data_IF_658512283283
#
_entry.id   IF_658512283283
#
_cell.length_a   1.000
_cell.length_b   1.000
_cell.length_c   1.000
_cell.angle_alpha   90.00
_cell.angle_beta   90.00
_cell.angle_gamma   90.00
#
_symmetry.space_group_name_H-M   'P 1'
#
loop_
_entity.id
_entity.type
_entity.pdbx_description
1 polymer ?
#
# COMPACT_ATOMS: atom_id res chain seq x y z
N UNK A 1 -9.86 15.80 -18.95
CA UNK A 1 -10.10 13.96 -19.39
C UNK A 1 -9.03 13.05 -18.70
N UNK A 2 -7.31 13.74 -18.78
CA UNK A 2 -6.76 12.80 -17.60
C UNK A 2 -7.16 12.09 -16.14
N UNK A 3 -7.45 13.14 -15.62
CA UNK A 3 -7.98 13.02 -14.49
C UNK A 3 -9.11 12.05 -13.99
N UNK A 4 -9.61 11.96 -15.28
CA UNK A 4 -11.08 11.43 -14.90
C UNK A 4 -10.78 10.09 -15.95
N UNK A 5 -9.52 9.53 -16.51
CA UNK A 5 -8.41 7.88 -16.63
C UNK A 5 -7.99 7.32 -15.78
N UNK A 6 -7.45 8.13 -14.58
CA UNK A 6 -6.45 8.25 -13.71
C UNK A 6 -7.44 7.71 -12.43
N UNK A 7 -9.36 8.24 -12.46
CA UNK A 7 -10.11 7.94 -11.79
C UNK A 7 -10.61 6.42 -11.58
N UNK A 8 -10.86 6.52 -13.42
CA UNK A 8 -10.75 5.13 -13.61
C UNK A 8 -10.13 3.57 -13.60
N UNK A 9 -8.88 4.23 -12.90
CA UNK A 9 -7.78 3.08 -12.43
C UNK A 9 -7.78 2.85 -10.92
N UNK A 10 -8.80 3.23 -10.37
CA UNK A 10 -9.34 3.06 -8.84
C UNK A 10 -10.53 2.51 -8.55
N UNK A 11 -10.98 2.14 -9.90
CA UNK A 11 -11.83 1.55 -9.65
C UNK A 11 -12.07 0.05 -9.45
N UNK A 12 -12.85 -0.50 -8.69
CA UNK A 12 -13.15 -1.94 -8.47
C UNK A 12 -13.53 -3.02 -9.32
N UNK A 13 -14.17 -2.55 -10.45
CA UNK A 13 -14.43 -3.40 -12.00
C UNK A 13 -13.27 -3.05 -12.86
N UNK A 14 -12.46 -4.55 -12.65
CA UNK A 14 -11.55 -5.16 -13.69
C UNK A 14 -12.11 -4.35 -14.74
N UNK A 15 -12.98 -4.54 -14.77
CA UNK A 15 -13.02 -4.27 -17.11
C UNK A 15 -13.22 -3.05 -17.20
N UNK A 16 -13.56 -1.61 -15.70
CA UNK A 16 -12.91 -0.72 -15.80
C UNK A 16 -11.63 -0.15 -15.88
N UNK A 17 -10.50 -0.93 -15.10
CA UNK A 17 -9.57 -0.49 -15.22
C UNK A 17 -8.40 -1.41 -16.56
N UNK A 18 -9.12 -2.71 -16.97
CA UNK A 18 -8.53 -2.82 -17.84
C UNK A 18 -8.56 -1.84 -19.35
N UNK A 19 -9.55 -1.91 -19.43
CA UNK A 19 -9.86 -0.77 -20.16
C UNK A 19 -9.46 0.86 -20.43
N UNK A 20 -8.96 1.43 -19.04
CA UNK A 20 -8.13 2.51 -18.76
C UNK A 20 -7.20 2.09 -19.08
N UNK A 21 -6.29 0.92 -18.63
CA UNK A 21 -5.14 0.47 -19.61
C UNK A 21 -4.62 0.58 -20.74
N UNK A 22 -5.84 -0.01 -20.99
CA UNK A 22 -5.71 0.16 -22.91
C UNK A 22 -5.66 1.26 -23.57
N UNK A 23 -6.52 1.99 -23.29
CA UNK A 23 -6.71 3.45 -23.60
C UNK A 23 -5.40 4.18 -23.48
N UNK A 24 -4.88 4.09 -22.73
CA UNK A 24 -3.29 4.84 -22.32
C UNK A 24 -2.59 3.86 -22.67
N UNK A 25 -2.02 2.73 -23.29
CA UNK A 25 -1.39 2.32 -24.46
C UNK A 25 -1.56 2.41 -25.55
N UNK A 26 -2.98 2.36 -26.35
CA UNK A 26 -3.18 2.12 -27.29
C UNK A 26 -3.45 3.38 -28.29
N UNK A 27 -4.46 3.98 -27.69
CA UNK A 27 -5.06 5.45 -27.52
C UNK A 27 -4.08 6.61 -27.44
N UNK A 28 -3.42 5.91 -26.17
CA UNK A 28 -2.35 7.81 -26.11
C UNK A 28 -0.95 7.15 -26.49
N UNK A 29 -0.33 6.11 -25.90
CA UNK A 29 1.28 6.24 -26.55
C UNK A 29 1.22 5.50 -27.45
N UNK A 30 0.68 4.56 -28.08
CA UNK A 30 0.48 3.63 -29.37
C UNK A 30 -0.23 4.55 -30.62
N UNK A 31 -0.99 5.69 -30.22
CA UNK A 31 -1.51 6.44 -30.91
C UNK A 31 -0.21 7.09 -32.38
N UNK A 32 -1.20 6.99 -33.61
CA UNK A 32 -0.79 7.61 -34.55
C UNK A 32 -1.15 8.80 -34.80
N UNK A 33 -2.35 9.36 -34.43
CA UNK A 33 -2.99 10.50 -34.18
C UNK A 33 -2.40 11.69 -33.73
N UNK A 34 -2.05 11.29 -32.13
CA UNK A 34 -1.25 12.39 -31.44
C UNK A 34 0.15 12.72 -32.01
N UNK A 35 0.47 14.11 -31.64
CA UNK A 35 1.83 14.52 -31.79
C UNK A 35 2.45 13.63 -30.77
N UNK A 36 3.89 13.93 -30.76
CA UNK A 36 4.73 13.33 -30.04
C UNK A 36 4.85 14.61 -28.57
N UNK A 37 5.04 15.94 -29.15
CA UNK A 37 4.45 17.03 -28.26
C UNK A 37 3.04 16.31 -27.30
N UNK A 38 2.40 16.45 -27.81
CA UNK A 38 0.95 15.87 -27.52
C UNK A 38 1.35 14.75 -26.01
N UNK A 39 1.71 14.13 -26.82
CA UNK A 39 2.50 12.55 -25.71
C UNK A 39 3.45 13.20 -24.57
N UNK A 40 4.49 13.80 -24.89
CA UNK A 40 5.29 14.52 -23.90
C UNK A 40 4.49 15.38 -23.00
N UNK A 41 3.65 15.95 -23.45
CA UNK A 41 2.20 16.91 -22.21
C UNK A 41 1.84 16.08 -21.46
N UNK A 42 1.05 15.07 -21.86
CA UNK A 42 0.23 14.03 -20.88
C UNK A 42 1.34 12.88 -20.16
N UNK A 43 2.68 12.81 -20.62
CA UNK A 43 3.48 12.03 -20.02
C UNK A 43 4.19 12.79 -18.95
N UNK A 44 3.79 13.83 -19.03
CA UNK A 44 5.09 14.60 -18.04
C UNK A 44 3.78 14.75 -16.98
N UNK A 45 3.00 15.03 -17.32
CA UNK A 45 1.63 15.43 -16.46
C UNK A 45 1.18 13.99 -15.51
N UNK A 46 1.33 12.81 -16.29
CA UNK A 46 0.37 12.23 -15.59
C UNK A 46 1.39 11.01 -15.42
N UNK A 47 2.55 10.49 -15.91
CA UNK A 47 3.50 9.37 -15.23
C UNK A 47 3.57 9.10 -14.04
N UNK A 48 3.66 10.30 -12.87
CA UNK A 48 4.13 9.94 -11.54
C UNK A 48 3.12 9.27 -11.00
N UNK A 49 1.67 10.17 -11.63
CA UNK A 49 0.44 9.76 -10.38
C UNK A 49 -0.03 8.49 -11.21
N UNK A 50 0.43 7.89 -12.52
CA UNK A 50 0.04 6.69 -12.76
C UNK A 50 0.86 5.57 -12.55
N UNK A 51 1.89 5.95 -12.39
CA UNK A 51 2.92 5.20 -11.66
C UNK A 51 1.95 4.77 -10.08
N UNK A 52 2.24 5.97 -9.41
CA UNK A 52 1.60 5.63 -8.20
C UNK A 52 0.31 4.66 -7.96
N UNK A 53 -0.60 5.07 -8.64
CA UNK A 53 -1.74 4.32 -9.19
C UNK A 53 -1.75 2.84 -9.23
N UNK A 54 -1.03 2.34 -10.02
CA UNK A 54 -0.63 0.85 -10.44
C UNK A 54 0.35 0.48 -9.15
N UNK A 55 0.94 0.88 -8.22
CA UNK A 55 2.07 0.87 -7.19
C UNK A 55 0.80 0.37 -6.05
N UNK A 56 -0.26 1.19 -6.06
CA UNK A 56 -1.13 0.86 -4.72
C UNK A 56 -2.31 0.11 -4.98
N UNK A 57 -2.23 -0.59 -6.50
CA UNK A 57 -3.50 -1.59 -6.65
C UNK A 57 -2.53 -2.89 -6.23
N UNK A 58 -3.70 -3.89 -6.09
CA UNK A 58 -3.77 -5.19 -5.84
C UNK A 58 -3.49 -5.84 -7.21
N UNK A 59 -2.77 -6.01 -7.73
CA UNK A 59 -3.12 -7.20 -9.23
C UNK A 59 -3.24 -8.30 -8.93
N UNK A 60 -4.61 -8.47 -10.14
CA UNK A 60 -4.88 -10.25 -10.78
C UNK A 60 -3.83 -9.86 -11.78
N UNK A 61 -3.93 -11.31 -12.62
CA UNK A 61 -3.38 -11.96 -13.23
C UNK A 61 -3.78 -11.03 -14.59
N UNK A 62 -5.26 -10.73 -14.75
CA UNK A 62 -5.57 -10.02 -15.99
C UNK A 62 -5.06 -8.73 -16.33
N UNK A 63 -5.34 -7.85 -14.89
CA UNK A 63 -5.10 -6.77 -14.61
C UNK A 63 -3.32 -6.17 -14.92
N UNK A 64 -2.64 -7.79 -14.67
CA UNK A 64 -1.18 -7.38 -15.10
C UNK A 64 -1.06 -7.03 -16.71
N UNK A 65 -1.45 -8.22 -17.30
CA UNK A 65 -0.96 -7.88 -18.41
C UNK A 65 -1.50 -7.10 -19.22
N UNK A 66 -2.50 -6.25 -19.17
CA UNK A 66 -2.97 -4.75 -19.39
C UNK A 66 -1.88 -3.69 -19.20
N UNK A 67 -1.35 -4.05 -18.03
CA UNK A 67 -0.65 -2.88 -17.32
C UNK A 67 0.90 -3.17 -18.06
N UNK A 68 1.25 -4.33 -17.94
CA UNK A 68 2.32 -4.55 -18.70
C UNK A 68 2.55 -4.20 -20.36
N UNK A 69 1.01 -4.58 -21.16
CA UNK A 69 1.06 -4.06 -22.13
C UNK A 69 0.91 -2.06 -22.48
N UNK A 70 0.88 -1.95 -21.80
CA UNK A 70 0.22 -0.15 -21.12
C UNK A 70 1.23 0.39 -20.73
N UNK A 71 2.58 -0.47 -20.03
CA UNK A 71 4.09 -0.04 -19.65
C UNK A 71 4.78 0.07 -21.08
N UNK A 72 4.62 -1.22 -21.43
CA UNK A 72 5.18 -1.63 -23.08
C UNK A 72 5.00 -0.46 -23.53
N UNK A 73 4.20 0.12 -23.79
CA UNK A 73 3.43 1.72 -25.06
C UNK A 73 4.24 2.37 -24.67
N UNK A 74 4.15 2.99 -23.13
CA UNK A 74 4.69 3.72 -22.81
C UNK A 74 6.59 3.85 -22.88
N UNK A 75 7.04 2.73 -22.56
CA UNK A 75 8.62 3.02 -23.01
C UNK A 75 8.83 3.02 -23.96
N UNK A 76 8.29 2.32 -25.05
CA UNK A 76 8.24 2.77 -26.57
C UNK A 76 7.90 3.67 -27.23
N UNK A 77 7.40 4.59 -26.30
CA UNK A 77 7.25 6.38 -26.36
C UNK A 77 8.29 7.18 -25.92
N UNK A 78 8.93 6.85 -24.40
CA UNK A 78 10.38 7.20 -24.15
C UNK A 78 11.43 7.01 -24.67
N UNK A 79 11.42 6.00 -24.93
CA UNK A 79 12.95 5.86 -25.84
C UNK A 79 12.71 6.81 -27.01
N UNK A 80 11.74 6.67 -28.16
CA UNK A 80 11.51 7.35 -29.32
C UNK A 80 11.52 9.01 -28.92
N UNK A 81 11.23 9.41 -28.07
CA UNK A 81 11.31 10.82 -27.55
C UNK A 81 12.30 11.29 -27.10
N UNK A 82 13.25 9.95 -26.18
CA UNK A 82 14.89 10.63 -25.72
C UNK A 82 15.84 10.34 -27.64
N UNK A 83 15.51 9.87 -28.07
CA UNK A 83 16.05 9.24 -29.11
C UNK A 83 15.94 10.85 -30.50
N UNK A 84 14.80 11.08 -30.71
CA UNK A 84 13.75 12.59 -31.46
C UNK A 84 14.20 14.02 -30.62
N UNK A 85 13.81 13.94 -29.22
CA UNK A 85 13.97 15.35 -28.71
C UNK A 85 14.99 15.52 -27.43
N UNK A 86 15.46 14.33 -27.22
CA UNK A 86 16.40 14.47 -25.99
C UNK A 86 15.73 14.00 -24.67
N UNK A 87 16.39 14.47 -23.72
CA UNK A 87 16.02 14.04 -22.25
C UNK A 87 14.47 15.12 -21.61
N UNK A 88 13.40 13.89 -20.86
CA UNK A 88 12.44 15.02 -20.62
C UNK A 88 12.91 15.52 -19.69
N UNK A 89 12.17 16.41 -19.49
CA UNK A 89 12.62 17.55 -18.20
C UNK A 89 11.19 17.89 -17.44
N UNK A 90 11.27 17.22 -16.08
CA UNK A 90 9.99 17.28 -15.12
C UNK A 90 10.27 18.71 -14.64
N UNK A 91 8.87 19.25 -14.17
CA UNK A 91 9.32 20.38 -12.96
C UNK A 91 9.36 19.84 -11.90
N UNK A 92 10.12 19.83 -10.97
CA UNK A 92 10.09 19.29 -9.74
C UNK A 92 9.50 20.63 -8.76
N UNK A 93 8.40 20.28 -7.83
CA UNK A 93 8.01 20.91 -7.11
C UNK A 93 8.54 20.99 -6.17
N UNK A 94 9.15 22.39 -5.42
CA UNK A 94 9.86 22.88 -4.74
C UNK A 94 9.65 23.41 -3.44
N UNK A 95 8.11 22.84 -2.84
CA UNK A 95 7.45 23.15 -2.04
C UNK A 95 6.51 21.88 -1.76
N UNK A 96 7.02 21.14 -0.48
CA UNK A 96 6.50 19.55 -0.24
C UNK A 96 5.41 19.72 1.43
N UNK A 97 4.18 19.02 1.10
CA UNK A 97 3.16 18.79 2.10
C UNK A 97 3.21 17.63 2.92
N UNK A 98 3.51 17.29 3.85
CA UNK A 98 3.49 16.16 4.74
C UNK A 98 2.25 15.96 5.16
N UNK A 99 1.29 15.30 5.12
CA UNK A 99 0.01 15.26 5.87
C UNK A 99 -0.53 13.90 6.07
N UNK A 100 0.35 13.80 7.65
CA UNK A 100 -0.20 12.70 8.83
C UNK A 100 -1.79 12.62 9.02
N UNK A 101 -2.63 11.37 8.95
CA UNK A 101 -3.36 11.32 9.38
C UNK A 101 -4.00 9.76 9.75
N UNK A 102 -5.22 9.97 10.91
CA UNK A 102 -5.74 8.39 10.39
C UNK A 102 -6.26 7.89 9.63
N UNK A 103 -7.34 9.07 8.40
CA UNK A 103 -8.18 8.93 7.96
C UNK A 103 -8.83 7.89 7.58
N UNK A 104 -9.50 7.64 8.84
CA UNK A 104 -10.37 6.17 8.98
C UNK A 104 -12.10 6.54 9.28
N UNK A 105 -12.98 6.69 7.80
CA UNK A 105 -12.11 7.21 6.72
C UNK A 105 -11.45 8.33 6.01
N UNK A 106 -10.95 8.13 4.48
CA UNK A 106 -10.50 9.61 4.66
C UNK A 106 -11.49 10.27 4.19
N UNK A 107 -12.27 11.19 3.96
CA UNK A 107 -13.29 12.55 3.74
C UNK A 107 -13.43 13.42 2.74
N UNK A 108 -14.39 13.76 2.06
CA UNK A 108 -14.45 15.05 1.30
C UNK A 108 -13.84 16.31 1.86
N UNK A 109 -13.56 16.49 3.14
CA UNK A 109 -13.05 17.62 3.87
C UNK A 109 -11.62 17.33 3.85
N UNK A 110 -10.91 15.91 4.31
CA UNK A 110 -9.63 15.59 3.89
C UNK A 110 -9.08 15.88 2.73
N UNK A 111 -9.96 15.25 1.31
CA UNK A 111 -10.14 15.75 0.03
C UNK A 111 -10.14 17.20 -0.58
N UNK A 112 -10.81 18.16 0.39
CA UNK A 112 -11.17 19.31 0.32
C UNK A 112 -9.62 20.26 0.72
N UNK A 113 -8.95 19.89 2.17
CA UNK A 113 -7.89 20.07 2.23
C UNK A 113 -6.80 20.21 1.21
N UNK A 114 -6.58 18.91 0.72
CA UNK A 114 -5.32 18.17 0.31
C UNK A 114 -4.99 18.99 -1.51
N UNK A 115 -6.50 19.42 -2.01
CA UNK A 115 -6.91 20.47 -2.69
C UNK A 115 -6.37 21.72 -2.55
N UNK A 116 -6.41 22.35 -1.77
CA UNK A 116 -6.36 23.17 -1.28
C UNK A 116 -4.95 23.77 -0.67
N UNK A 117 -4.38 22.82 -0.24
CA UNK A 117 -2.93 23.09 -0.38
C UNK A 117 -1.93 22.70 -1.92
N UNK A 118 -2.37 21.83 -2.29
CA UNK A 118 -2.20 21.33 -4.01
C UNK A 118 -2.26 22.52 -4.17
N UNK A 119 -3.21 23.67 -4.59
CA UNK A 119 -3.47 25.23 -4.95
C UNK A 119 -2.65 26.40 -4.88
N UNK A 120 -1.84 25.97 -3.55
CA UNK A 120 -0.88 26.87 -3.16
C UNK A 120 0.13 26.69 -3.71
N UNK A 121 0.53 25.48 -4.64
CA UNK A 121 1.44 24.86 -5.35
C UNK A 121 2.62 24.15 -4.78
N UNK A 122 2.33 22.66 -3.37
CA UNK A 122 2.58 21.96 -3.02
C UNK A 122 2.17 20.89 -4.05
N UNK A 123 3.25 20.01 -3.74
CA UNK A 123 3.61 18.35 -3.45
C UNK A 123 2.96 18.12 -2.70
N UNK A 124 1.82 16.84 -2.35
CA UNK A 124 0.90 17.02 -1.14
C UNK A 124 1.47 15.29 -0.92
N UNK A 125 2.22 14.64 0.21
CA UNK A 125 2.46 13.21 0.71
C UNK A 125 1.48 13.46 1.85
N UNK A 126 0.75 11.91 1.78
CA UNK A 126 -0.28 11.58 2.93
C UNK A 126 0.34 10.27 2.92
N UNK A 127 0.27 10.54 4.74
CA UNK A 127 0.79 9.65 5.63
C UNK A 127 -0.06 9.13 6.08
N UNK A 128 -0.11 7.52 6.67
CA UNK A 128 -1.23 7.07 7.44
C UNK A 128 -0.65 6.73 8.68
N UNK A 129 -1.09 7.31 10.12
CA UNK A 129 -0.54 7.46 11.36
C UNK A 129 -0.73 5.98 11.63
N UNK A 130 0.19 5.57 11.92
CA UNK A 130 -0.15 4.08 12.76
C UNK A 130 0.50 4.19 14.05
N UNK A 131 0.87 5.89 14.29
CA UNK A 131 1.01 5.88 15.83
C UNK A 131 -0.22 6.06 16.72
N UNK A 132 -0.81 6.48 16.33
CA UNK A 132 -2.23 6.81 17.26
C UNK A 132 -3.01 5.75 17.97
N UNK A 133 -2.30 5.93 19.24
CA UNK A 133 -2.70 4.28 20.18
C UNK A 133 -4.15 4.65 20.55
N UNK A 134 -5.10 5.50 20.46
CA UNK A 134 -5.89 5.88 20.97
C UNK A 134 -7.40 5.44 19.97
N UNK A 135 -6.71 5.31 18.63
CA UNK A 135 -7.86 5.56 17.96
C UNK A 135 -7.92 3.46 17.21
N UNK A 136 -9.12 3.36 17.84
CA UNK A 136 -9.69 1.74 16.77
C UNK A 136 -10.14 2.41 15.63
N UNK A 137 -8.96 2.09 14.72
CA UNK A 137 -8.74 2.36 12.69
C UNK A 137 -8.88 1.05 12.32
N UNK A 138 -9.61 1.24 10.77
CA UNK A 138 -9.40 -0.12 9.98
C UNK A 138 -8.01 -0.33 9.85
N UNK A 139 -7.40 -1.59 9.43
CA UNK A 139 -5.81 -1.59 8.83
C UNK A 139 -5.15 -0.64 8.26
N UNK A 140 -3.94 -0.88 7.91
CA UNK A 140 -3.66 0.35 6.93
C UNK A 140 -3.56 0.13 5.93
N UNK A 141 -3.63 -0.91 5.69
CA UNK A 141 -3.71 -1.40 4.01
C UNK A 141 -5.21 -0.74 3.27
N UNK A 142 -6.06 -1.17 4.61
CA UNK A 142 -7.55 -1.10 4.16
C UNK A 142 -7.81 0.70 4.12
N UNK A 143 -7.21 1.46 5.17
CA UNK A 143 -6.88 3.03 4.76
C UNK A 143 -5.95 3.71 3.64
N UNK A 144 -4.89 2.92 3.33
CA UNK A 144 -4.04 3.00 2.13
C UNK A 144 -5.10 3.12 1.00
N UNK A 145 -5.78 2.15 0.77
CA UNK A 145 -7.31 1.80 -0.37
C UNK A 145 -7.51 3.16 -0.59
N UNK A 146 -8.32 2.81 0.81
CA UNK A 146 -9.54 4.23 1.14
C UNK A 146 -8.64 5.68 0.36
N UNK A 147 -7.48 5.44 0.96
CA UNK A 147 -6.70 7.11 0.56
C UNK A 147 -6.22 7.64 -1.35
N UNK A 148 -6.30 6.16 -1.33
CA UNK A 148 -5.89 6.06 -2.65
C UNK A 148 -7.01 6.56 -3.83
N UNK A 149 -8.10 5.97 -3.35
CA UNK A 149 -8.94 5.64 -4.46
C UNK A 149 -9.52 7.35 -4.54
N UNK A 150 -9.48 7.90 -2.74
CA UNK A 150 -9.97 9.48 -2.97
C UNK A 150 -8.92 10.15 -3.30
N UNK A 151 -8.37 10.21 -4.09
CA UNK A 151 -7.13 11.01 -4.48
C UNK A 151 -7.08 10.78 -5.57
N UNK A 152 -7.62 9.47 -6.20
CA UNK A 152 -6.45 8.91 -7.78
C UNK A 152 -6.90 10.45 -8.97
N UNK A 153 -7.81 10.69 -8.70
CA UNK A 153 -8.11 12.36 -9.84
C UNK A 153 -7.31 13.61 -9.11
N UNK A 154 -6.67 13.68 -8.41
CA UNK A 154 -5.62 14.75 -7.93
C UNK A 154 -4.42 14.41 -8.15
N UNK A 155 -3.94 15.44 -9.29
CA UNK A 155 -2.74 15.84 -9.66
C UNK A 155 -1.66 16.00 -7.87
N UNK A 156 -0.09 15.71 -8.28
CA UNK A 156 0.74 16.19 -7.27
C UNK A 156 0.17 15.98 -6.33
N UNK A 157 -0.60 14.78 -5.52
CA UNK A 157 -0.98 13.84 -4.16
C UNK A 157 -0.51 12.41 -4.05
N UNK A 158 0.31 12.53 -3.23
CA UNK A 158 0.54 10.67 -3.68
C UNK A 158 0.36 10.25 -1.97
N UNK A 159 0.60 8.89 -1.65
CA UNK A 159 0.73 7.77 -0.61
C UNK A 159 1.91 8.33 -0.05
N UNK A 160 2.44 8.68 1.04
CA UNK A 160 3.95 8.51 1.38
C UNK A 160 4.24 6.84 1.61
N UNK A 161 5.19 6.66 1.49
CA UNK A 161 5.84 5.35 1.55
C UNK A 161 5.74 4.68 3.01
N UNK A 162 5.22 3.62 3.26
CA UNK A 162 4.72 2.51 4.08
C UNK A 162 5.90 1.56 4.77
N UNK A 163 6.80 1.77 4.16
CA UNK A 163 8.13 1.58 4.79
C UNK A 163 9.06 2.57 5.43
N UNK A 164 8.92 3.69 5.45
CA UNK A 164 9.36 4.77 6.12
C UNK A 164 8.70 5.28 6.85
N UNK A 165 8.27 4.62 8.26
CA UNK A 165 7.83 4.92 9.40
C UNK A 165 7.81 6.25 9.85
N UNK A 166 6.99 7.44 10.28
CA UNK A 166 7.33 8.68 10.85
C UNK A 166 6.57 8.64 11.88
N UNK A 167 7.30 8.89 13.10
CA UNK A 167 6.79 9.62 14.17
C UNK A 167 6.99 10.98 14.64
N UNK A 168 5.89 11.36 14.67
CA UNK A 168 5.69 13.43 14.80
C UNK A 168 6.44 13.43 16.17
N UNK A 169 6.21 12.33 16.99
CA UNK A 169 7.29 12.83 18.52
C UNK A 169 8.81 12.14 18.65
N UNK A 170 9.25 11.98 17.36
CA UNK A 170 10.37 11.35 17.69
C UNK A 170 11.62 11.97 16.60
N UNK A 171 12.08 12.92 17.26
CA UNK A 171 13.41 13.81 16.16
C UNK A 171 13.77 13.04 15.07
N UNK A 172 14.54 11.91 15.53
CA UNK A 172 15.00 10.55 14.52
C UNK A 172 14.55 10.41 13.33
N UNK A 173 13.19 10.54 13.35
CA UNK A 173 12.29 10.50 11.94
C UNK A 173 11.70 11.63 11.84
N UNK A 174 11.70 12.87 12.34
CA UNK A 174 11.62 13.82 12.02
C UNK A 174 12.74 14.82 10.76
N UNK A 175 14.08 13.94 11.34
CA UNK A 175 15.28 14.60 10.92
C UNK A 175 15.64 13.41 9.35
N UNK A 176 15.00 12.26 9.31
CA UNK A 176 14.64 11.19 8.49
C UNK A 176 14.26 11.75 7.75
N UNK A 177 12.93 12.59 7.87
CA UNK A 177 12.03 12.95 6.78
C UNK A 177 12.17 14.30 5.89
N UNK A 178 13.14 14.84 6.85
CA UNK A 178 13.98 15.80 6.21
C UNK A 178 14.88 15.71 5.70
N UNK A 179 15.69 14.25 5.59
CA UNK A 179 16.33 13.72 4.47
C UNK A 179 15.82 13.10 3.47
N UNK A 180 14.52 12.77 3.51
CA UNK A 180 13.87 12.31 1.83
C UNK A 180 13.65 13.43 1.02
N UNK A 181 12.98 14.54 1.94
CA UNK A 181 12.50 15.89 0.74
C UNK A 181 13.81 16.73 0.93
N UNK A 182 15.31 16.52 1.24
CA UNK A 182 16.45 16.76 1.13
C UNK A 182 16.24 18.05 -0.37
N UNK A 183 16.70 19.37 -0.12
CA UNK A 183 16.60 20.61 -1.56
C UNK A 183 14.97 21.03 -1.44
N UNK A 184 14.30 20.32 -1.13
CA UNK A 184 12.90 20.99 -1.15
C UNK A 184 12.12 21.49 0.47
N UNK A 185 11.29 22.75 -0.20
CA UNK A 185 10.52 23.07 1.28
C UNK A 185 9.56 22.10 1.72
N UNK A 186 9.98 21.72 3.05
CA UNK A 186 9.38 20.86 3.75
C UNK A 186 8.07 21.22 4.58
N UNK A 187 6.39 21.31 4.64
CA UNK A 187 5.69 21.76 5.42
C UNK A 187 5.20 20.83 5.95
N UNK A 188 4.79 20.28 7.10
CA UNK A 188 3.68 19.93 7.83
C UNK A 188 2.46 19.86 7.89
N UNK A 189 1.60 19.41 7.43
CA UNK A 189 0.28 19.70 7.35
C UNK A 189 -0.72 18.88 8.32
N UNK A 190 -1.35 19.83 9.38
CA UNK A 190 -1.81 19.39 10.77
C UNK A 190 -3.26 20.45 10.59
N UNK A 191 -4.30 19.62 11.37
CA UNK A 191 -5.00 20.38 11.98
C UNK A 191 -5.31 21.20 13.33
N UNK A 192 -5.64 22.40 13.18
CA UNK A 192 -5.52 23.22 14.79
C UNK A 192 -5.68 22.33 16.20
N UNK A 193 -7.05 21.57 15.88
CA UNK A 193 -6.93 20.67 17.11
C UNK A 193 -5.58 19.51 17.55
N UNK A 194 -4.69 19.53 16.36
CA UNK A 194 -3.82 18.22 16.40
C UNK A 194 -2.59 19.13 16.74
N UNK A 195 -2.98 20.42 16.75
CA UNK A 195 -1.55 21.63 17.09
C UNK A 195 -1.65 21.91 18.92
N UNK A 196 -3.19 22.00 19.59
CA UNK A 196 -3.40 22.30 20.60
C UNK A 196 -3.81 20.67 21.83
N UNK A 197 -3.61 19.54 20.75
CA UNK A 197 -4.35 18.24 21.83
C UNK A 197 -2.69 17.32 21.73
N UNK A 198 -1.95 17.19 20.54
CA UNK A 198 -1.09 16.21 20.28
C UNK A 198 0.04 16.92 21.30
N UNK A 199 0.45 15.10 21.76
CA UNK A 199 1.65 15.67 22.99
C UNK A 199 2.90 15.80 22.35
N UNK A 200 2.98 15.44 21.00
CA UNK A 200 4.32 16.13 20.23
C UNK A 200 4.37 17.30 20.52
N UNK A 201 3.39 18.36 20.53
CA UNK A 201 3.17 19.74 20.29
C UNK A 201 2.92 20.02 21.84
N UNK A 202 2.56 19.66 22.65
CA UNK A 202 2.52 19.74 24.02
C UNK A 202 4.00 19.99 24.90
N UNK A 203 4.59 19.26 24.28
CA UNK A 203 6.30 19.23 25.03
C UNK A 203 6.71 20.41 24.25
N UNK A 204 7.67 20.72 25.51
CA UNK A 204 8.87 22.12 24.83
C UNK A 204 9.27 21.90 23.86
N UNK A 205 9.47 23.09 22.96
CA UNK A 205 10.24 22.89 21.62
C UNK A 205 11.94 22.28 22.07
N UNK A 206 12.13 21.95 21.16
CA UNK A 206 13.66 21.55 21.19
C UNK A 206 14.00 20.91 19.72
N UNK A 207 15.71 21.03 20.02
CA UNK A 207 16.16 20.69 18.99
C UNK A 207 15.64 19.03 18.23
N UNK A 208 15.47 19.36 16.93
CA UNK A 208 14.64 18.70 16.11
C UNK A 208 13.41 18.69 16.51
N UNK A 209 12.83 18.94 17.16
CA UNK A 209 11.10 18.78 17.65
C UNK A 209 10.55 19.29 16.41
N UNK A 210 9.07 18.91 15.77
CA UNK A 210 7.91 19.26 15.78
C UNK A 210 7.42 20.38 15.14
N UNK A 211 8.06 21.37 16.30
CA UNK A 211 8.30 22.99 16.35
C UNK A 211 9.27 23.70 15.36
N UNK A 212 10.31 23.00 14.79
CA UNK A 212 11.14 23.73 13.89
C UNK A 212 11.03 22.89 12.64
N UNK A 213 9.75 22.77 12.17
CA UNK A 213 9.53 22.40 10.69
C UNK A 213 7.86 23.33 10.02
N UNK A 214 8.39 24.02 9.06
CA UNK A 214 7.25 24.59 8.35
C UNK A 214 5.67 23.97 8.50
N UNK A 215 4.86 24.95 9.00
CA UNK A 215 3.83 24.10 8.67
C UNK A 215 2.45 24.89 8.28
N UNK A 216 1.89 24.13 7.80
CA UNK A 216 0.46 24.49 6.73
C UNK A 216 -0.86 24.00 7.72
N UNK A 217 -1.36 24.78 8.64
CA UNK A 217 -2.57 24.39 9.65
C UNK A 217 -3.86 24.67 9.05
N UNK A 218 -4.65 23.82 9.44
CA UNK A 218 -5.90 24.18 8.83
C UNK A 218 -7.19 24.22 9.95
N UNK A 219 -8.00 25.34 10.09
CA UNK A 219 -8.93 25.66 10.92
C UNK A 219 -10.31 25.42 10.39
N UNK A 220 -10.94 24.71 11.24
CA UNK A 220 -12.63 25.01 11.28
C UNK A 220 -12.96 26.36 11.87
N UNK A 221 -14.27 26.69 11.05
CA UNK A 221 -14.78 27.71 11.67
C UNK A 221 -15.50 27.53 13.11
N UNK A 222 -15.98 26.28 13.62
CA UNK A 222 -16.06 26.58 15.19
C UNK A 222 -14.81 26.40 16.54
N UNK A 223 -13.53 26.06 16.24
CA UNK A 223 -12.58 26.94 16.76
C UNK A 223 -12.97 28.02 16.91
N UNK A 224 -13.22 28.56 16.81
CA UNK A 224 -13.57 30.18 17.12
C UNK A 224 -12.95 30.95 18.36
N UNK A 225 -13.30 29.80 19.42
CA UNK A 225 -11.98 30.16 20.91
C UNK A 225 -10.77 30.67 20.25
N UNK A 226 -10.38 31.46 19.28
CA UNK A 226 -9.09 31.92 18.83
C UNK A 226 -7.98 32.00 19.56
N UNK A 227 -7.99 32.70 20.74
CA UNK A 227 -7.18 32.76 21.98
C UNK A 227 -6.26 31.45 22.08
N UNK A 228 -6.37 30.70 22.35
CA UNK A 228 -5.74 29.42 23.11
C UNK A 228 -4.73 29.18 21.83
N UNK A 229 -5.60 28.59 20.69
CA UNK A 229 -4.73 28.15 19.32
C UNK A 229 -3.75 29.23 18.78
N UNK A 230 -3.87 30.46 18.45
CA UNK A 230 -2.95 31.23 19.07
C UNK A 230 -2.09 31.14 19.55
N UNK A 231 -2.00 31.30 20.70
CA UNK A 231 -0.97 30.73 21.66
C UNK A 231 0.02 29.36 21.39
N UNK A 232 -0.56 28.74 20.98
CA UNK A 232 0.21 27.48 20.64
C UNK A 232 0.68 27.23 19.32
N UNK A 233 0.25 28.09 18.22
CA UNK A 233 0.64 28.64 16.93
C UNK A 233 2.18 29.41 17.25
N UNK A 234 2.17 30.29 18.44
CA UNK A 234 3.01 30.89 18.76
C UNK A 234 4.82 30.19 19.16
N UNK A 235 4.55 28.86 19.11
CA UNK A 235 5.37 28.18 19.61
C UNK A 235 6.53 27.23 18.57
N UNK A 236 5.37 27.66 17.40
CA UNK A 236 6.24 27.15 16.11
C UNK A 236 6.82 28.05 15.35
N UNK A 237 8.17 27.78 15.42
CA UNK A 237 9.47 28.40 15.10
C UNK A 237 9.55 28.29 13.63
N UNK A 238 9.14 27.34 12.35
CA UNK A 238 9.23 27.28 11.59
C UNK A 238 7.93 28.86 10.49
N UNK A 239 7.84 28.40 9.40
CA UNK A 239 6.79 29.30 8.68
C UNK A 239 5.32 28.96 8.88
N UNK A 240 4.60 29.27 9.32
CA UNK A 240 2.73 29.39 9.55
C UNK A 240 2.19 29.83 8.53
N UNK A 241 1.64 28.48 7.25
CA UNK A 241 0.24 28.69 6.32
C UNK A 241 -0.95 28.33 7.10
N UNK A 242 -1.90 29.42 7.44
CA UNK A 242 -3.01 29.14 8.01
C UNK A 242 -4.12 28.88 6.83
N UNK A 243 -5.23 27.81 6.82
CA UNK A 243 -5.99 27.55 5.93
C UNK A 243 -6.99 27.90 6.74
N UNK A 244 -8.10 27.97 5.70
CA UNK A 244 -9.33 27.99 6.48
C UNK A 244 -10.68 27.39 5.78
N UNK A 245 -10.84 25.87 6.16
CA UNK A 245 -12.12 24.96 5.44
C UNK A 245 -13.05 26.02 5.28
N UNK A 246 -13.30 25.54 3.58
CA UNK A 246 -14.68 25.96 3.28
C UNK A 246 -15.99 25.57 4.57
N UNK A 247 -16.82 26.44 4.77
CA UNK A 247 -17.98 26.19 5.69
C UNK A 247 -18.56 24.48 5.27
N UNK A 248 -19.04 24.11 4.28
CA UNK A 248 -19.54 22.81 3.38
C UNK A 248 -18.84 21.75 3.89
N UNK A 249 -17.29 21.95 4.35
CA UNK A 249 -16.73 20.56 4.24
C UNK A 249 -16.39 20.59 6.13
N UNK A 250 -16.97 21.43 6.84
CA UNK A 250 -16.62 21.69 8.02
C UNK A 250 -17.00 20.55 9.36
N UNK A 251 -18.18 20.30 8.87
CA UNK A 251 -19.11 19.11 9.41
C UNK A 251 -18.63 17.91 8.67
N UNK A 252 -17.93 17.86 8.05
CA UNK A 252 -17.36 16.39 7.65
C UNK A 252 -16.47 15.49 7.95
N UNK A 253 -16.62 14.71 9.20
CA UNK A 253 -15.67 13.85 9.73
C UNK A 253 -15.81 12.60 10.03
N UNK A 254 -14.75 11.70 10.13
CA UNK A 254 -14.70 10.09 9.80
C UNK A 254 -15.45 9.61 10.89
N UNK A 255 -15.53 10.00 11.84
CA UNK A 255 -16.63 9.74 12.94
C UNK A 255 -17.55 9.52 13.00
N UNK A 256 -18.36 11.09 12.16
CA UNK A 256 -19.40 11.18 11.80
C UNK A 256 -19.94 9.90 10.58
N UNK A 257 -19.08 9.70 9.35
CA UNK A 257 -19.07 8.81 8.42
C UNK A 257 -19.52 7.63 8.84
N UNK A 258 -18.68 6.94 10.18
CA UNK A 258 -18.57 5.87 10.51
C UNK A 258 -20.44 5.27 11.03
N UNK A 259 -20.67 6.57 11.84
CA UNK A 259 -21.70 6.34 12.67
C UNK A 259 -22.60 6.85 11.91
N UNK A 260 -23.28 7.68 10.67
CA UNK A 260 -24.21 7.45 9.16
C UNK A 260 -23.84 5.78 8.42
N UNK A 261 -22.90 4.86 8.57
CA UNK A 261 -22.61 3.82 8.09
C UNK A 261 -23.76 3.11 8.64
N UNK A 262 -23.34 2.80 10.38
CA UNK A 262 -24.19 2.16 11.14
C UNK A 262 -25.28 2.38 11.54
N UNK A 263 -25.78 3.43 11.26
CA UNK A 263 -27.38 3.13 11.52
C UNK A 263 -27.92 3.32 10.01
N UNK A 264 -27.20 3.09 9.08
CA UNK A 264 -27.77 3.01 7.76
C UNK A 264 -28.19 4.24 6.62
N UNK A 265 -27.26 5.53 7.17
CA UNK A 265 -27.92 6.51 7.03
C UNK A 265 -26.74 7.11 5.33
N UNK A 266 -27.36 7.67 4.68
CA UNK A 266 -26.60 8.03 3.03
C UNK A 266 -25.16 8.76 3.72
N UNK A 267 -24.14 8.44 3.16
CA UNK A 267 -22.89 9.01 3.40
C UNK A 267 -22.23 9.81 1.98
N UNK A 268 -22.91 9.38 1.23
CA UNK A 268 -22.62 10.31 -0.52
C UNK A 268 -22.38 11.50 -0.27
N UNK A 269 -22.76 12.20 -0.12
CA UNK A 269 -21.92 13.97 0.67
C UNK A 269 -21.02 13.92 1.55
N UNK A 270 -20.39 12.79 1.98
CA UNK A 270 -19.30 12.79 2.72
C UNK A 270 -17.69 11.90 2.74
N UNK A 271 -18.20 11.09 1.70
CA UNK A 271 -17.08 10.79 1.32
C UNK A 271 -17.20 10.49 -0.45
N UNK A 272 -15.76 10.25 -0.88
CA UNK A 272 -15.65 9.94 -2.29
C UNK A 272 -16.72 8.46 -2.67
N UNK A 273 -17.46 9.15 -3.89
CA UNK A 273 -18.38 7.51 -4.43
C UNK A 273 -17.51 6.35 -4.52
N UNK A 274 -16.36 6.29 -5.35
CA UNK A 274 -15.58 5.11 -5.56
C UNK A 274 -15.08 4.07 -4.07
N UNK A 275 -14.85 4.85 -3.03
CA UNK A 275 -14.87 4.69 -1.81
C UNK A 275 -16.30 4.40 -1.31
N UNK A 276 -17.06 4.97 -1.17
CA UNK A 276 -18.28 4.93 -0.95
C UNK A 276 -18.77 3.19 -1.42
N UNK A 277 -18.67 2.97 -2.61
CA UNK A 277 -18.78 1.84 -3.04
C UNK A 277 -17.92 0.52 -2.37
N UNK A 278 -16.86 0.54 -2.14
CA UNK A 278 -15.72 -0.05 -1.76
C UNK A 278 -16.49 -0.24 0.10
N UNK A 279 -16.37 0.87 0.27
CA UNK A 279 -16.56 0.51 2.16
C UNK A 279 -18.13 -0.45 1.93
N UNK A 280 -19.40 -0.59 1.42
CA UNK A 280 -20.55 -0.85 1.62
C UNK A 280 -19.96 -2.16 0.63
N UNK A 281 -19.34 -2.50 0.03
CA UNK A 281 -18.97 -3.74 -1.22
C UNK A 281 -17.97 -4.69 -0.14
N UNK A 282 -17.48 -4.19 0.84
CA UNK A 282 -16.65 -4.49 1.96
C UNK A 282 -16.79 -5.00 3.19
N UNK A 283 -18.06 -4.40 3.38
CA UNK A 283 -18.78 -4.38 4.92
C UNK A 283 -17.96 -3.58 6.02
N UNK A 284 -17.11 -2.75 5.23
CA UNK A 284 -16.13 -1.74 6.59
C UNK A 284 -17.34 -1.23 7.31
N UNK A 285 -16.52 -0.87 8.25
CA UNK A 285 -17.25 -0.10 9.44
C UNK A 285 -18.54 -0.37 10.09
N UNK A 286 -19.27 -1.67 9.92
CA UNK A 286 -20.06 -1.89 10.44
C UNK A 286 -19.78 -2.73 11.68
N UNK A 287 -21.11 -2.02 12.57
CA UNK A 287 -20.95 -2.62 14.06
C UNK A 287 -20.70 -3.77 14.98
N UNK A 288 -20.52 -4.68 13.67
CA UNK A 288 -20.21 -6.03 14.33
C UNK A 288 -18.24 -6.01 14.72
N UNK A 289 -18.07 -6.81 15.63
CA UNK A 289 -17.01 -6.70 16.30
C UNK A 289 -15.61 -6.91 15.81
N UNK A 290 -15.44 -7.28 14.52
CA UNK A 290 -14.37 -7.65 13.06
C UNK A 290 -13.66 -6.87 13.77
N UNK A 291 -13.54 -5.56 13.76
CA UNK A 291 -12.63 -4.27 14.21
C UNK A 291 -12.00 -3.39 15.40
N UNK A 292 -12.97 -4.49 16.09
CA UNK A 292 -12.81 -3.98 17.65
C UNK A 292 -12.11 -4.83 18.52
N UNK A 293 -11.45 -5.72 17.66
CA UNK A 293 -9.81 -6.54 17.94
C UNK A 293 -8.65 -5.23 18.26
N UNK A 294 -8.42 -4.74 19.06
CA UNK A 294 -7.03 -3.70 19.20
C UNK A 294 -6.45 -4.63 18.23
N UNK A 295 -5.84 -3.98 17.07
CA UNK A 295 -4.69 -4.19 16.31
C UNK A 295 -3.96 -3.77 17.51
N UNK A 296 -2.93 -4.50 18.46
CA UNK A 296 -1.73 -4.39 19.15
C UNK A 296 -1.24 -4.31 18.08
N UNK A 297 -0.20 -3.49 17.61
CA UNK A 297 0.70 -3.17 16.88
C UNK A 297 1.68 -4.71 16.93
N UNK A 298 1.07 -5.48 16.34
CA UNK A 298 1.92 -6.80 16.03
C UNK A 298 2.98 -6.36 15.11
N UNK A 299 4.31 -6.13 15.32
CA UNK A 299 5.10 -5.95 14.78
C UNK A 299 5.48 -7.24 14.17
N UNK A 300 4.91 -7.30 12.80
CA UNK A 300 5.19 -8.24 12.14
C UNK A 300 6.23 -7.97 11.58
N UNK A 301 7.37 -9.13 10.99
CA UNK A 301 8.67 -8.96 10.36
C UNK A 301 8.53 -10.73 9.66
N UNK A 302 8.81 -10.33 8.08
CA UNK A 302 9.47 -11.23 7.82
C UNK A 302 11.28 -11.92 7.57
N UNK A 303 11.64 -13.14 7.85
CA UNK A 303 12.84 -13.55 7.71
C UNK A 303 13.11 -14.71 6.30
N UNK A 304 14.13 -14.36 5.84
CA UNK A 304 14.28 -15.63 4.96
C UNK A 304 15.58 -16.37 4.97
N UNK A 305 15.62 -17.43 5.03
CA UNK A 305 16.73 -18.20 5.23
C UNK A 305 17.55 -19.46 4.10
N UNK A 306 17.79 -19.24 2.89
CA UNK A 306 18.33 -20.31 2.08
C UNK A 306 18.96 -21.07 2.64
N UNK A 307 19.52 -21.31 3.49
CA UNK A 307 20.10 -22.38 4.61
C UNK A 307 19.95 -22.33 6.34
N UNK A 308 18.28 -22.77 6.58
CA UNK A 308 18.21 -22.60 7.71
C UNK A 308 19.23 -23.88 8.67
N UNK A 309 19.83 -23.03 9.29
CA UNK A 309 20.81 -23.83 10.41
C UNK A 309 19.65 -23.92 11.59
N UNK A 310 20.08 -25.04 12.10
CA UNK A 310 19.57 -25.95 13.53
C UNK A 310 18.92 -24.76 15.05
N UNK A 311 19.47 -23.90 14.79
CA UNK A 311 18.85 -23.19 16.15
C UNK A 311 17.59 -22.35 15.13
N UNK A 312 17.56 -22.52 14.28
CA UNK A 312 16.44 -21.18 13.63
C UNK A 312 15.22 -22.59 13.93
N UNK A 313 15.44 -23.88 13.07
CA UNK A 313 14.92 -25.46 13.28
C UNK A 313 14.60 -25.25 15.05
N UNK A 314 15.44 -25.43 15.98
CA UNK A 314 15.05 -25.53 17.49
C UNK A 314 13.94 -24.63 17.78
N UNK A 315 14.06 -23.31 17.42
CA UNK A 315 12.97 -22.09 17.59
C UNK A 315 11.52 -22.33 16.92
N UNK A 316 11.98 -22.85 15.70
CA UNK A 316 10.41 -23.44 15.23
C UNK A 316 9.92 -24.02 15.40
N UNK A 317 10.57 -25.12 15.87
CA UNK A 317 9.76 -26.56 16.53
C UNK A 317 9.15 -26.21 18.22
N UNK A 318 10.04 -25.52 18.69
CA UNK A 318 9.59 -25.54 19.91
C UNK A 318 8.12 -24.26 20.10
N UNK A 319 7.74 -23.18 19.25
CA UNK A 319 6.70 -22.56 18.30
C UNK A 319 5.60 -23.63 17.73
N UNK A 320 5.80 -24.50 17.21
CA UNK A 320 5.20 -24.83 16.00
C UNK A 320 5.46 -26.91 16.24
N UNK A 321 4.99 -27.21 17.25
CA UNK A 321 5.42 -28.77 17.77
C UNK A 321 5.07 -29.72 16.90
N UNK A 322 4.06 -29.66 15.85
CA UNK A 322 3.45 -30.84 15.27
C UNK A 322 4.22 -30.43 13.67
N UNK A 323 5.20 -29.89 13.32
CA UNK A 323 5.84 -29.64 11.83
C UNK A 323 6.40 -30.49 11.69
N UNK A 324 6.27 -31.28 10.46
CA UNK A 324 7.37 -32.16 10.18
C UNK A 324 8.65 -31.66 9.82
N UNK A 325 9.89 -32.74 10.00
CA UNK A 325 11.03 -32.46 9.95
C UNK A 325 11.34 -32.30 8.13
N UNK A 326 11.87 -31.03 8.04
CA UNK A 326 11.77 -30.27 6.59
C UNK A 326 12.76 -31.07 5.90
N UNK A 327 13.20 -30.82 4.92
CA UNK A 327 14.42 -31.43 3.69
C UNK A 327 15.14 -30.18 3.95
N UNK A 328 16.39 -31.11 3.87
CA UNK A 328 17.58 -29.77 4.29
C UNK A 328 17.67 -29.15 2.79
N UNK A 329 17.62 -29.86 1.98
CA UNK A 329 17.56 -28.91 0.51
C UNK A 329 16.13 -27.74 1.24
N UNK A 330 15.54 -26.96 1.79
CA UNK A 330 14.28 -26.49 1.54
C UNK A 330 15.12 -24.98 2.39
N UNK A 331 14.93 -24.67 1.86
CA UNK A 331 14.63 -22.72 2.03
C UNK A 331 13.36 -22.39 2.76
N UNK A 332 13.74 -21.44 4.03
CA UNK A 332 12.32 -20.96 4.74
C UNK A 332 12.01 -19.44 5.03
N UNK A 333 10.62 -19.10 4.72
CA UNK A 333 10.32 -17.89 5.30
C UNK A 333 9.67 -17.73 6.40
N UNK A 334 9.82 -17.49 7.47
CA UNK A 334 9.24 -17.06 8.68
C UNK A 334 9.03 -15.81 9.21
N UNK A 335 7.69 -15.93 9.28
CA UNK A 335 6.92 -14.85 9.76
C UNK A 335 7.42 -14.63 11.66
N UNK A 336 7.67 -13.53 11.96
CA UNK A 336 7.53 -13.08 13.24
C UNK A 336 6.81 -11.92 14.04
N UNK A 337 6.30 -12.46 15.50
CA UNK A 337 6.33 -11.07 15.91
C UNK A 337 7.35 -11.09 17.14
N UNK A 338 7.98 -9.40 16.39
CA UNK A 338 9.13 -8.71 16.90
C UNK A 338 8.27 -8.01 18.19
N UNK A 339 7.15 -7.43 18.92
CA UNK A 339 6.33 -6.33 19.48
C UNK A 339 7.33 -6.81 20.63
N UNK A 340 7.88 -8.11 21.55
CA UNK A 340 8.33 -7.76 22.63
C UNK A 340 9.52 -8.80 23.01
N UNK A 341 9.22 -10.18 22.71
CA UNK A 341 10.37 -10.97 21.81
C UNK A 341 10.31 -11.95 21.34
N UNK A 342 11.40 -11.46 19.89
CA UNK A 342 10.69 -12.55 18.81
C UNK A 342 10.56 -13.80 18.73
N UNK A 343 9.21 -14.05 18.61
CA UNK A 343 8.58 -15.39 18.48
C UNK A 343 8.38 -15.41 17.06
N UNK A 344 8.42 -17.10 16.66
CA UNK A 344 7.64 -17.22 14.83
C UNK A 344 5.88 -17.36 15.04
N UNK A 345 5.36 -16.77 14.15
CA UNK A 345 4.22 -16.73 13.93
C UNK A 345 3.74 -18.26 13.17
N UNK A 346 4.75 -18.47 12.40
CA UNK A 346 4.26 -19.43 11.51
C UNK A 346 5.83 -19.60 10.05
N UNK A 347 5.75 -20.46 9.24
CA UNK A 347 6.64 -20.52 8.32
C UNK A 347 6.16 -21.26 7.20
N UNK A 348 6.47 -21.15 6.59
CA UNK A 348 6.97 -21.66 4.94
C UNK A 348 8.14 -22.06 4.32
N UNK A 349 7.72 -23.42 4.02
CA UNK A 349 8.91 -24.15 3.42
C UNK A 349 9.23 -23.96 1.87
N UNK A 350 10.16 -23.96 1.17
CA UNK A 350 9.98 -23.49 -0.17
C UNK A 350 11.31 -23.57 -0.95
N UNK A 351 11.44 -24.20 -1.93
CA UNK A 351 12.63 -24.61 -3.10
C UNK A 351 12.42 -23.83 -4.34
N UNK A 352 13.91 -23.57 -4.81
CA UNK A 352 13.82 -23.38 -5.92
C UNK A 352 14.77 -24.29 -7.31
N UNK A 353 14.15 -24.61 -8.07
CA UNK A 353 14.55 -25.97 -9.00
C UNK A 353 14.39 -25.33 -10.55
N UNK A 354 15.08 -25.66 -11.04
CA UNK A 354 15.18 -25.23 -12.43
C UNK A 354 14.17 -26.56 -13.71
N UNK A 355 14.06 -26.13 -14.60
CA UNK A 355 12.83 -27.22 -15.41
C UNK A 355 13.75 -28.34 -15.48
N UNK A 356 15.27 -28.83 -15.71
CA UNK A 356 15.83 -29.50 -15.78
C UNK A 356 15.99 -30.82 -14.67
N UNK A 357 15.58 -30.28 -13.25
CA UNK A 357 15.63 -30.79 -11.88
C UNK A 357 14.19 -30.71 -11.14
N UNK A 358 13.09 -30.52 -12.20
CA UNK A 358 11.87 -30.73 -11.73
C UNK A 358 11.33 -32.10 -11.16
N UNK A 359 11.64 -33.54 -11.91
CA UNK A 359 11.42 -34.29 -11.40
C UNK A 359 11.48 -34.71 -10.22
N UNK A 360 13.38 -34.78 -10.01
CA UNK A 360 13.96 -35.45 -9.11
C UNK A 360 13.58 -34.67 -7.29
N UNK A 361 13.12 -33.24 -8.04
CA UNK A 361 12.40 -32.67 -6.95
C UNK A 361 10.94 -32.93 -6.40
N UNK A 362 10.21 -33.22 -7.40
CA UNK A 362 8.71 -33.84 -7.62
C UNK A 362 8.54 -35.14 -7.22
N UNK A 363 9.15 -35.85 -7.99
CA UNK A 363 9.12 -37.12 -8.02
C UNK A 363 7.90 -38.14 -8.76
N UNK A 364 7.58 -37.15 -9.78
CA UNK A 364 6.20 -37.62 -10.65
C UNK A 364 6.57 -36.92 -11.62
N UNK A 365 6.83 -37.87 -13.07
CA UNK A 365 6.99 -37.45 -14.47
C UNK A 365 5.88 -36.81 -14.91
N UNK A 366 4.44 -37.57 -14.95
CA UNK A 366 3.23 -36.55 -15.70
C UNK A 366 3.23 -34.74 -15.16
N UNK A 367 3.63 -34.66 -13.83
CA UNK A 367 3.24 -33.32 -12.86
C UNK A 367 4.71 -32.47 -13.73
N UNK A 368 5.58 -32.73 -13.32
CA UNK A 368 7.14 -32.73 -13.98
C UNK A 368 7.27 -32.01 -15.76
N UNK A 369 6.27 -33.05 -16.38
CA UNK A 369 6.40 -32.39 -17.74
C UNK A 369 5.40 -31.71 -18.19
N UNK A 370 3.96 -31.40 -17.46
CA UNK A 370 3.44 -30.89 -17.27
C UNK A 370 3.55 -29.14 -17.08
N UNK A 371 4.34 -28.80 -15.89
CA UNK A 371 5.29 -27.53 -15.53
C UNK A 371 6.19 -27.29 -16.54
N UNK A 372 7.20 -27.97 -17.27
CA UNK A 372 8.09 -27.97 -17.96
C UNK A 372 7.09 -27.01 -18.95
N UNK A 373 6.32 -27.71 -19.77
CA UNK A 373 5.52 -27.33 -21.10
C UNK A 373 5.14 -25.76 -20.63
N UNK A 374 5.24 -25.13 -19.66
CA UNK A 374 4.36 -23.89 -19.19
C UNK A 374 5.53 -23.18 -18.57
N UNK A 375 6.59 -23.46 -18.51
CA UNK A 375 7.83 -22.70 -17.95
C UNK A 375 8.84 -22.80 -18.62
N UNK A 376 9.94 -22.23 -19.18
CA UNK A 376 11.36 -22.56 -19.16
C UNK A 376 12.34 -22.30 -18.08
N UNK A 377 11.64 -21.18 -17.24
CA UNK A 377 12.38 -20.24 -16.02
C UNK A 377 12.45 -21.17 -14.90
N UNK A 378 13.25 -20.48 -13.62
CA UNK A 378 12.99 -20.80 -12.11
C UNK A 378 12.04 -21.38 -11.69
N UNK A 379 11.72 -22.42 -11.00
CA UNK A 379 10.00 -22.91 -10.55
C UNK A 379 10.62 -22.63 -8.98
N UNK A 380 9.43 -22.02 -8.46
CA UNK A 380 9.56 -22.70 -6.76
C UNK A 380 7.84 -23.20 -6.46
N UNK A 381 9.41 -24.46 -5.67
CA UNK A 381 8.20 -25.33 -5.10
C UNK A 381 8.09 -24.74 -3.37
N UNK A 382 6.95 -24.49 -3.62
CA UNK A 382 6.08 -24.21 -2.49
C UNK A 382 5.84 -25.51 -1.34
N UNK A 383 6.70 -26.69 -0.23
CA UNK A 383 6.50 -27.64 -0.07
C UNK A 383 5.95 -27.76 1.61
N UNK A 384 5.66 -26.41 2.14
CA UNK A 384 4.87 -26.58 3.67
C UNK A 384 4.20 -25.34 3.90
N UNK A 385 3.03 -25.12 4.68
CA UNK A 385 2.62 -24.01 5.28
C UNK A 385 2.25 -24.09 7.12
N UNK A 386 2.98 -23.36 7.82
CA UNK A 386 2.69 -24.20 9.09
C UNK A 386 2.38 -22.92 9.78
N UNK A 387 1.31 -22.59 10.79
CA UNK A 387 0.81 -21.20 11.43
C UNK A 387 0.70 -21.58 13.43
N UNK A 388 0.87 -20.67 13.82
CA UNK A 388 0.15 -20.93 15.28
C UNK A 388 -1.04 -20.80 15.30
N UNK A 389 -2.08 -21.95 15.78
CA UNK A 389 -3.49 -21.51 16.28
C UNK A 389 -4.01 -20.40 16.85
N UNK A 390 -5.17 -19.67 16.19
CA UNK A 390 -5.61 -18.88 17.20
C UNK A 390 -4.92 -18.00 16.56
N UNK A 391 -4.15 -17.56 15.52
CA UNK A 391 -3.48 -16.04 15.60
C UNK A 391 -4.66 -15.21 15.58
N UNK A 392 -4.49 -13.76 15.51
CA UNK A 392 -5.96 -12.49 15.15
C UNK A 392 -5.51 -11.77 13.33
N UNK A 393 -4.82 -12.81 13.05
CA UNK A 393 -4.04 -12.59 11.57
C UNK A 393 -4.68 -13.84 10.71
N UNK A 394 -4.94 -13.12 9.72
CA UNK A 394 -4.55 -15.04 8.43
C UNK A 394 -2.83 -14.77 7.85
N UNK A 395 -2.45 -15.42 8.98
CA UNK A 395 -1.12 -16.00 9.30
C UNK A 395 -0.53 -16.77 8.05
N UNK A 396 -1.08 -17.86 7.49
CA UNK A 396 -1.38 -18.67 6.27
C UNK A 396 -1.12 -17.59 5.24
N UNK A 397 -2.38 -16.56 4.69
CA UNK A 397 -1.97 -15.32 4.05
C UNK A 397 -1.28 -14.60 3.95
N UNK A 398 -0.75 -14.04 4.59
CA UNK A 398 0.96 -13.17 5.14
C UNK A 398 2.15 -14.26 4.09
N UNK A 399 2.13 -15.52 4.87
CA UNK A 399 3.38 -15.95 4.42
C UNK A 399 3.31 -16.99 3.10
N UNK A 400 2.45 -17.25 2.40
CA UNK A 400 2.09 -17.23 1.32
C UNK A 400 2.38 -16.06 0.01
N UNK A 401 1.76 -15.02 0.27
CA UNK A 401 1.69 -13.70 0.04
C UNK A 401 3.22 -13.14 -0.34
N UNK A 402 4.28 -13.23 0.97
CA UNK A 402 5.42 -13.27 0.95
C UNK A 402 6.58 -13.84 0.03
N UNK A 403 5.92 -15.38 0.49
CA UNK A 403 6.71 -16.89 -0.51
C UNK A 403 6.27 -16.23 -2.14
N UNK A 404 5.60 -15.59 -2.81
CA UNK A 404 5.38 -15.57 -4.00
C UNK A 404 5.88 -13.99 -4.22
N UNK A 405 6.16 -13.14 -3.44
CA UNK A 405 6.42 -11.75 -3.70
C UNK A 405 7.96 -12.05 -3.84
N UNK A 406 8.82 -13.18 -3.19
CA UNK A 406 10.21 -13.36 -2.77
C UNK A 406 10.47 -14.11 -4.31
N UNK A 407 9.48 -15.11 -4.49
CA UNK A 407 9.41 -15.46 -6.02
C UNK A 407 9.49 -15.18 -7.05
N UNK A 408 8.76 -14.03 -6.85
CA UNK A 408 9.10 -12.69 -8.18
C UNK A 408 10.06 -11.84 -7.98
N UNK A 409 10.47 -11.56 -7.24
CA UNK A 409 12.10 -11.09 -6.89
C UNK A 409 13.00 -11.78 -7.27
N UNK A 410 13.04 -13.36 -6.97
CA UNK A 410 14.10 -13.91 -7.53
C UNK A 410 13.74 -14.71 -9.12
N UNK A 411 12.85 -13.86 -9.57
CA UNK A 411 12.28 -14.13 -11.15
C UNK A 411 12.42 -15.22 -11.53
N UNK A 412 11.74 -16.53 -10.85
CA UNK A 412 10.71 -17.60 -10.66
C UNK A 412 9.19 -17.13 -11.67
N UNK A 413 9.52 -18.17 -12.84
CA UNK A 413 8.18 -17.65 -13.81
C UNK A 413 7.37 -18.29 -13.54
N UNK A 414 7.48 -19.18 -12.33
CA UNK A 414 6.53 -20.42 -11.94
C UNK A 414 6.12 -20.75 -10.50
N UNK A 415 5.29 -21.05 -9.64
CA UNK A 415 5.39 -21.16 -8.33
C UNK A 415 4.42 -22.79 -8.38
N UNK A 416 5.12 -23.61 -7.77
CA UNK A 416 4.20 -24.64 -7.65
C UNK A 416 3.38 -25.33 -6.17
N UNK A 417 2.57 -25.95 -5.63
CA UNK A 417 2.40 -26.24 -4.18
C UNK A 417 2.29 -27.78 -4.21
N UNK A 418 3.69 -27.95 -3.45
CA UNK A 418 3.75 -29.55 -3.58
C UNK A 418 4.13 -29.64 -1.78
N UNK A 419 2.75 -29.58 -1.28
CA UNK A 419 2.97 -29.53 0.32
C UNK A 419 1.64 -30.49 0.42
N UNK A 420 1.58 -31.19 1.99
CA UNK A 420 0.28 -31.60 2.36
C UNK A 420 -0.96 -30.16 2.28
N UNK A 421 -1.83 -30.70 1.93
CA UNK A 421 -3.05 -29.62 1.28
C UNK A 421 -3.83 -29.63 2.36
N UNK A 422 -4.66 -29.18 3.31
CA UNK A 422 -5.84 -28.76 4.11
C UNK A 422 -6.69 -28.49 3.52
N UNK A 423 -8.09 -28.68 3.28
CA UNK A 423 -9.21 -27.52 2.74
C UNK A 423 -9.40 -25.94 2.91
N UNK A 424 -8.40 -25.44 4.00
CA UNK A 424 -8.35 -24.42 4.24
C UNK A 424 -7.23 -23.47 3.48
N UNK A 425 -6.01 -24.68 3.29
CA UNK A 425 -4.97 -24.17 2.64
C UNK A 425 -5.28 -24.29 0.98
N UNK A 426 -5.73 -24.69 0.66
CA UNK A 426 -6.65 -25.37 -0.81
C UNK A 426 -7.14 -24.22 -0.98
N UNK A 427 -8.51 -23.73 -0.09
CA UNK A 427 -8.98 -22.38 -0.54
C UNK A 427 -7.79 -20.79 -0.83
N UNK A 428 -7.15 -21.45 0.15
CA UNK A 428 -6.07 -20.03 0.37
C UNK A 428 -5.36 -19.99 -1.17
N UNK A 429 -4.89 -21.26 -1.68
CA UNK A 429 -4.40 -21.27 -2.97
C UNK A 429 -5.23 -20.82 -4.01
N UNK A 430 -6.45 -21.47 -4.13
CA UNK A 430 -7.18 -21.02 -5.25
C UNK A 430 -7.34 -19.19 -4.86
N UNK A 431 -7.97 -18.41 -3.83
CA UNK A 431 -7.73 -17.37 -3.85
C UNK A 431 -6.60 -16.27 -4.41
N UNK A 432 -5.63 -17.67 -4.59
CA UNK A 432 -4.43 -16.73 -4.71
C UNK A 432 -3.87 -17.07 -6.06
N UNK A 433 -4.79 -17.69 -7.10
CA UNK A 433 -4.63 -17.55 -8.21
C UNK A 433 -4.26 -19.28 -9.14
N UNK A 434 -3.61 -20.13 -7.33
CA UNK A 434 -3.04 -21.25 -8.34
C UNK A 434 -4.70 -22.18 -8.92
N UNK A 435 -4.26 -23.21 -9.61
CA UNK A 435 -5.08 -24.00 -10.58
C UNK A 435 -4.69 -25.33 -9.78
N UNK A 436 -5.26 -26.14 -9.47
CA UNK A 436 -5.39 -28.02 -9.45
C UNK A 436 -5.09 -28.49 -10.94
N UNK A 437 -3.79 -28.70 -10.45
CA UNK A 437 -3.20 -29.53 -11.90
C UNK A 437 -4.27 -30.85 -11.66
N UNK A 438 -5.10 -31.07 -12.35
CA UNK A 438 -5.97 -32.35 -12.94
C UNK A 438 -4.59 -33.64 -12.34
N UNK A 439 -4.99 -34.58 -11.84
CA UNK A 439 -4.43 -35.83 -11.90
C UNK A 439 -4.21 -36.04 -13.08
N UNK A 440 -3.27 -36.22 -14.47
CA UNK A 440 -3.07 -37.04 -15.71
C UNK A 440 -3.26 -38.75 -14.70
N UNK A 441 -4.21 -38.86 -14.57
CA UNK A 441 -4.58 -40.71 -14.55
C UNK A 441 -4.61 -41.39 -15.30
N UNK A 442 -3.97 -41.50 -16.39
CA UNK A 442 -3.15 -42.42 -16.90
C UNK A 442 -2.93 -43.69 -16.35
N UNK A 443 -4.38 -43.93 -15.70
CA UNK A 443 -4.41 -45.90 -15.18
C UNK A 443 -5.84 -46.05 -14.84
#
# INVERSE_FOLDING_TARGET
MASLLLKGLSFRQESVRQEVLRVVGEKIFASTVLSLDDKRSIFTLTAKKFLFLIHEQKTDELTFFYTAAALSHIYRFIVRHRIQSGPFQFEDCSKVAFFPGTFDPFSLSHKGIVRAIRDLGFEVYLAIDEFSWSKKAQPSLVRRQIVSMSVADVFDVYLFPHDIPVNLASPLDLDRLREVFAGRELYLAVGSDVVANASSYRASPSPGSVHHLNHIVFRRSSDAEGHEIDADLSRIQGDVIELQLPTHLEDISSTRIRENIDRGRDISNLIDPVVQDFIFRSGLYLREPQYKQIIRASYLDFTFAKTPDERLWTQLRAALPETPQPDPRDEVCVLWDISAKARPLGFLTLRTVNSGGLYDALGDEALANYVRVRTAGRIRLLTGLYTVPGGSYDLEQLLLTEALSLAMAEDCGYAVWWGPCRPQTLDLLERQGFVQAEAVSGY
#
